data_IF_166626570090
#
_entry.id   IF_166626570090
#
_cell.length_a   1.000
_cell.length_b   1.000
_cell.length_c   1.000
_cell.angle_alpha   90.00
_cell.angle_beta   90.00
_cell.angle_gamma   90.00
#
_symmetry.space_group_name_H-M   'P 1'
#
loop_
_entity.id
_entity.type
_entity.pdbx_description
1 polymer ?
#
# COMPACT_ATOMS: atom_id res chain seq x y z
N UNK A 1 4.45 17.61 -1.07
CA UNK A 1 4.08 16.66 -0.13
C UNK A 1 3.69 15.76 -0.56
N UNK A 2 3.39 14.83 -0.60
CA UNK A 2 2.36 13.56 -1.15
C UNK A 2 2.12 13.37 -0.11
N UNK A 3 0.56 13.22 0.10
CA UNK A 3 -0.37 13.04 1.07
C UNK A 3 -0.85 11.38 0.61
N UNK A 4 -1.05 11.01 2.41
CA UNK A 4 -1.12 9.88 2.19
C UNK A 4 -2.98 9.62 2.35
N UNK A 5 -2.99 8.98 0.78
CA UNK A 5 -4.31 9.00 0.59
C UNK A 5 -5.24 8.15 0.95
N UNK A 6 -6.73 8.72 1.85
CA UNK A 6 -7.37 7.62 2.23
C UNK A 6 -8.01 6.51 1.51
N UNK A 7 -8.45 6.95 0.16
CA UNK A 7 -8.86 6.29 -0.73
C UNK A 7 -7.77 5.05 -1.51
N UNK A 8 -7.76 4.07 -0.48
CA UNK A 8 -6.61 3.43 -1.60
C UNK A 8 -7.55 2.73 -2.78
N UNK A 9 -8.57 2.86 -3.39
CA UNK A 9 -9.06 1.88 -5.03
C UNK A 9 -8.30 2.74 -5.52
N UNK A 10 -7.98 4.30 -5.40
CA UNK A 10 -7.01 4.23 -6.68
C UNK A 10 -5.51 4.04 -7.17
N UNK A 11 -5.21 3.00 -5.49
CA UNK A 11 -3.92 2.83 -5.58
C UNK A 11 -3.61 1.63 -6.46
N UNK A 12 -5.11 0.81 -6.69
CA UNK A 12 -5.03 -0.03 -7.46
C UNK A 12 -4.14 -0.19 -9.39
N UNK A 13 -2.66 -0.97 -8.90
CA UNK A 13 -2.25 -0.88 -10.28
C UNK A 13 -1.13 -0.03 -10.11
N UNK A 14 -0.91 0.61 -9.29
CA UNK A 14 0.26 1.37 -8.61
C UNK A 14 1.49 0.43 -7.27
N UNK A 15 2.33 1.72 -7.84
CA UNK A 15 3.60 0.85 -6.64
C UNK A 15 3.35 2.03 -5.69
N UNK A 16 3.79 1.45 -4.23
CA UNK A 16 3.53 2.28 -3.13
C UNK A 16 4.36 2.18 -2.40
N UNK A 17 5.25 2.84 -1.63
CA UNK A 17 5.75 2.85 -0.11
C UNK A 17 4.97 2.37 0.71
N UNK A 18 5.15 1.86 1.75
CA UNK A 18 4.76 1.33 3.33
C UNK A 18 5.45 1.80 3.93
N UNK A 19 5.55 3.09 4.55
CA UNK A 19 5.89 3.58 5.78
C UNK A 19 5.98 2.97 7.30
N UNK A 20 6.48 3.43 7.78
CA UNK A 20 5.85 3.55 9.51
C UNK A 20 7.01 3.69 10.24
N UNK A 21 6.47 5.30 10.90
CA UNK A 21 7.01 6.01 11.77
C UNK A 21 8.19 7.03 10.72
N UNK A 22 7.79 7.31 9.56
CA UNK A 22 8.52 7.96 8.77
C UNK A 22 9.22 7.05 7.84
N UNK A 23 9.43 5.67 8.45
CA UNK A 23 11.10 5.18 7.56
C UNK A 23 9.89 3.88 6.80
N UNK A 24 10.71 3.75 5.45
CA UNK A 24 10.28 2.84 4.57
C UNK A 24 10.28 1.44 4.80
N UNK A 25 9.28 0.48 4.92
CA UNK A 25 9.37 -0.76 5.30
C UNK A 25 9.54 -1.74 4.08
N UNK A 26 8.36 -1.33 3.07
CA UNK A 26 8.40 -2.38 1.68
C UNK A 26 7.79 -1.19 0.40
N UNK A 27 8.12 -1.49 -0.60
CA UNK A 27 7.23 -1.17 -1.63
C UNK A 27 7.02 -2.74 -2.42
N UNK A 28 5.72 -1.95 -3.30
CA UNK A 28 4.85 -3.09 -3.69
C UNK A 28 3.82 -2.48 -4.68
N UNK A 29 3.58 -2.85 -5.65
CA UNK A 29 2.09 -2.55 -6.55
C UNK A 29 1.40 -3.54 -5.76
N UNK A 30 0.18 -2.50 -5.93
CA UNK A 30 -1.30 -3.10 -5.16
C UNK A 30 -2.17 -3.80 -6.39
N UNK A 31 -2.10 -4.77 -5.87
CA UNK A 31 -3.10 -5.52 -6.61
C UNK A 31 -4.54 -5.46 -6.68
N UNK A 32 -5.08 -5.25 -5.33
CA UNK A 32 -6.48 -5.46 -5.29
C UNK A 32 -6.45 -5.05 -3.52
N UNK A 33 -8.03 -3.81 -3.10
CA UNK A 33 -8.27 -3.28 -2.13
C UNK A 33 -9.93 -3.51 -2.20
N UNK A 34 -10.00 -3.95 -1.14
CA UNK A 34 -11.61 -3.83 -0.65
C UNK A 34 -12.58 -2.63 -0.46
N UNK A 35 -13.82 -3.26 -0.65
CA UNK A 35 -14.70 -2.11 -1.45
C UNK A 35 -14.72 -1.12 -0.49
N UNK A 36 -14.60 -1.11 0.93
CA UNK A 36 -14.41 0.00 2.05
C UNK A 36 -13.39 0.48 1.89
N UNK A 37 -12.00 0.30 1.16
CA UNK A 37 -10.70 0.52 1.28
C UNK A 37 -10.39 0.82 2.71
N UNK A 38 -10.63 -0.18 3.46
CA UNK A 38 -10.11 -0.50 4.68
C UNK A 38 -8.73 -1.43 4.90
N UNK A 39 -8.64 -2.61 3.60
CA UNK A 39 -7.71 -3.44 3.33
C UNK A 39 -6.93 -3.31 1.73
N UNK A 40 -5.78 -3.71 1.45
CA UNK A 40 -5.27 -3.89 0.48
C UNK A 40 -4.24 -4.91 0.39
N UNK A 41 -4.12 -5.48 -1.07
CA UNK A 41 -2.78 -6.34 -0.77
C UNK A 41 -1.84 -5.67 -2.07
N UNK A 42 -0.57 -6.00 -1.35
CA UNK A 42 -0.10 -5.89 -2.45
C UNK A 42 0.76 -7.19 -3.49
N UNK A 43 0.80 -6.90 -4.47
CA UNK A 43 1.47 -8.30 -5.52
C UNK A 43 2.44 -9.10 -5.04
N UNK A 44 2.50 -10.09 -5.48
CA UNK A 44 3.35 -11.09 -5.49
C UNK A 44 4.90 -10.72 -6.47
N UNK A 45 5.75 -10.66 -5.75
CA UNK A 45 7.08 -10.21 -7.14
C UNK A 45 8.21 -10.70 -7.16
N UNK A 46 8.01 -11.71 -6.74
CA UNK A 46 9.74 -13.30 -6.81
C UNK A 46 10.32 -12.92 -5.84
N UNK A 47 10.36 -11.73 -4.84
CA UNK A 47 10.92 -11.31 -3.80
C UNK A 47 10.09 -11.41 -2.63
N UNK A 48 9.14 -11.00 -2.79
CA UNK A 48 8.09 -10.82 -1.80
C UNK A 48 7.05 -11.36 -2.09
N UNK A 49 6.20 -11.87 -1.07
CA UNK A 49 5.14 -12.88 -1.18
C UNK A 49 3.86 -11.93 -1.20
N UNK A 50 2.58 -11.90 -1.59
CA UNK A 50 1.69 -11.10 -1.64
C UNK A 50 0.78 -11.12 -0.05
N UNK A 51 0.69 -9.61 0.07
CA UNK A 51 0.38 -9.19 1.56
C UNK A 51 -0.59 -8.83 1.68
N UNK A 52 -1.29 -8.96 2.40
CA UNK A 52 -2.38 -8.18 2.52
C UNK A 52 -2.16 -6.48 4.02
N UNK A 53 -2.47 -5.49 3.94
CA UNK A 53 -2.32 -4.46 4.93
C UNK A 53 -3.59 -4.14 5.06
N UNK A 54 -3.36 -3.77 6.23
CA UNK A 54 -5.12 -2.71 6.59
C UNK A 54 -4.42 -1.59 7.11
N UNK A 55 -5.51 -1.13 6.54
CA UNK A 55 -4.88 0.90 7.79
C UNK A 55 -5.27 0.62 9.02
N UNK A 56 -5.72 -0.34 9.95
CA UNK A 56 -5.59 -0.72 11.31
C UNK A 56 -4.08 -0.71 11.70
N UNK A 57 -3.03 -1.36 10.70
CA UNK A 57 -1.40 -1.44 10.78
C UNK A 57 -0.93 -0.11 11.17
N UNK A 58 -1.62 1.23 10.67
CA UNK A 58 -0.82 2.65 10.80
C UNK A 58 0.25 2.69 9.79
N UNK A 59 0.47 2.11 8.94
CA UNK A 59 0.80 2.14 7.82
C UNK A 59 0.78 3.69 7.24
N UNK A 60 1.96 4.18 6.91
CA UNK A 60 1.72 5.27 5.64
C UNK A 60 1.91 5.04 4.41
N UNK A 61 0.86 4.87 3.63
CA UNK A 61 0.93 4.33 1.97
C UNK A 61 1.02 5.78 1.04
N UNK A 62 2.17 5.65 0.46
CA UNK A 62 2.10 6.73 -0.34
C UNK A 62 2.40 6.32 -1.65
N UNK A 63 2.19 6.83 -2.74
CA UNK A 63 2.00 6.63 -4.16
C UNK A 63 3.42 6.71 -4.96
N UNK A 64 4.64 5.79 -5.34
CA UNK A 64 5.57 6.04 -6.36
C UNK A 64 5.52 6.77 -7.34
N UNK A 65 6.13 7.83 -7.53
CA UNK A 65 6.12 8.69 -8.82
C UNK A 65 7.23 8.24 -9.77
#
# INVERSE_FOLDING_TARGET
>A
MDEATEDWQQLVGCWVELRSGGKLVRMGEVEDVTPDSSVMWLRFNGNHGRQMVAKSDGYEVLPVR
#
